data_IF_541360017051
#
_entry.id   IF_541360017051
#
_cell.length_a   1.000
_cell.length_b   1.000
_cell.length_c   1.000
_cell.angle_alpha   90.00
_cell.angle_beta   90.00
_cell.angle_gamma   90.00
#
_symmetry.space_group_name_H-M   'P 1'
#
loop_
_entity.id
_entity.type
_entity.pdbx_description
1 polymer ?
#
# COMPACT_ATOMS: atom_id res chain seq x y z
N UNK A 1 23.82 8.94 39.46
CA UNK A 1 24.25 7.02 38.89
C UNK A 1 23.29 7.04 38.28
N UNK A 2 23.28 6.60 36.78
CA UNK A 2 23.04 6.50 35.67
C UNK A 2 22.83 5.51 35.70
N UNK A 3 21.30 4.24 35.97
CA UNK A 3 21.03 2.81 35.94
C UNK A 3 20.63 3.27 34.08
N UNK A 4 21.31 2.74 33.30
CA UNK A 4 20.82 2.19 32.09
C UNK A 4 20.51 0.61 32.08
N UNK A 5 18.81 0.68 32.34
CA UNK A 5 18.23 -0.87 32.02
C UNK A 5 18.78 -1.29 30.81
N UNK A 6 19.49 -1.68 30.53
CA UNK A 6 19.60 -2.59 29.08
C UNK A 6 18.67 -4.06 28.71
N UNK A 7 17.33 -3.31 28.70
CA UNK A 7 16.21 -4.80 28.04
C UNK A 7 16.65 -5.37 27.47
N UNK A 8 16.64 -6.52 27.63
CA UNK A 8 16.85 -8.00 26.61
C UNK A 8 16.21 -7.94 25.81
N UNK A 9 15.69 -7.46 24.60
CA UNK A 9 15.48 -7.49 23.22
C UNK A 9 15.40 -8.84 22.66
N UNK A 10 14.32 -9.28 22.80
CA UNK A 10 14.22 -10.60 21.65
C UNK A 10 15.12 -10.07 20.57
N UNK A 11 16.23 -10.63 19.82
CA UNK A 11 16.81 -10.80 18.96
C UNK A 11 15.69 -10.32 17.20
N UNK A 12 14.51 -10.69 17.40
CA UNK A 12 13.43 -10.10 16.43
C UNK A 12 12.39 -9.05 16.77
N UNK A 13 12.71 -8.12 17.80
CA UNK A 13 11.79 -6.94 18.35
C UNK A 13 12.51 -5.63 17.51
N UNK A 14 11.83 -5.38 16.35
CA UNK A 14 12.36 -4.13 16.10
C UNK A 14 12.48 -2.75 16.74
N UNK A 15 13.44 -1.90 16.94
CA UNK A 15 13.33 -0.77 17.20
C UNK A 15 12.08 0.25 16.76
N UNK A 16 12.34 1.68 17.82
CA UNK A 16 11.23 2.62 17.22
C UNK A 16 12.05 3.37 16.30
N UNK A 17 13.20 3.35 15.64
CA UNK A 17 13.66 3.71 14.67
C UNK A 17 13.58 2.75 13.32
N UNK A 18 13.77 1.84 13.67
CA UNK A 18 13.56 0.75 12.73
C UNK A 18 12.21 0.48 12.63
N UNK A 19 10.97 0.63 13.17
CA UNK A 19 9.74 1.43 13.00
C UNK A 19 9.42 2.14 12.26
N UNK A 20 9.91 3.38 12.98
CA UNK A 20 9.78 4.43 11.59
C UNK A 20 10.14 4.42 10.95
N UNK A 21 11.78 3.82 10.51
CA UNK A 21 12.22 3.63 8.65
C UNK A 21 10.98 2.78 8.28
N UNK A 22 9.93 2.04 8.93
CA UNK A 22 8.94 1.17 8.15
C UNK A 22 8.31 2.44 7.68
N UNK A 23 7.74 3.31 8.61
CA UNK A 23 6.22 4.17 8.10
C UNK A 23 7.08 4.52 6.99
N UNK A 24 7.84 5.55 6.93
CA UNK A 24 8.52 5.87 5.72
C UNK A 24 9.04 5.84 4.57
N UNK A 25 9.38 4.25 4.49
CA UNK A 25 9.37 3.14 3.84
C UNK A 25 8.13 3.23 2.96
N UNK A 26 6.66 2.80 4.00
CA UNK A 26 5.08 2.35 3.61
C UNK A 26 4.68 4.14 2.95
N UNK A 27 5.09 5.16 3.35
CA UNK A 27 4.70 6.50 2.55
C UNK A 27 5.14 6.54 1.25
N UNK A 28 6.21 5.91 1.18
CA UNK A 28 6.83 6.00 -0.46
C UNK A 28 6.75 5.45 -1.19
N UNK A 29 5.86 3.91 -0.85
CA UNK A 29 5.47 2.37 -1.45
C UNK A 29 4.20 3.51 -1.84
N UNK A 30 3.48 3.89 -0.75
CA UNK A 30 1.96 4.55 -0.81
C UNK A 30 2.35 5.61 -2.06
N UNK A 31 2.92 6.69 -2.52
CA UNK A 31 3.17 7.61 -3.34
C UNK A 31 3.55 6.51 -4.44
N UNK A 32 4.33 5.95 -4.58
CA UNK A 32 4.38 5.58 -5.71
C UNK A 32 3.09 4.40 -6.27
N UNK A 33 2.73 3.59 -5.53
CA UNK A 33 1.07 3.34 -5.87
C UNK A 33 0.03 4.21 -6.14
N UNK A 34 0.10 5.65 -5.71
CA UNK A 34 -0.91 6.38 -5.93
C UNK A 34 -0.65 6.87 -7.66
N UNK A 35 0.42 6.86 -8.36
CA UNK A 35 1.11 7.06 -9.63
C UNK A 35 0.58 6.14 -10.37
N UNK A 36 0.63 4.47 -9.86
CA UNK A 36 0.15 3.43 -10.65
C UNK A 36 -1.15 3.72 -10.91
N UNK A 37 -2.10 3.62 -9.62
CA UNK A 37 -3.38 3.58 -9.92
C UNK A 37 -3.86 4.85 -10.92
N UNK A 38 -3.33 5.87 -10.63
CA UNK A 38 -3.75 6.98 -11.31
C UNK A 38 -3.52 6.47 -13.01
N UNK A 39 -2.44 6.13 -13.11
CA UNK A 39 -2.11 5.82 -14.58
C UNK A 39 -3.01 4.36 -15.10
N UNK A 40 -3.22 3.37 -14.09
CA UNK A 40 -4.41 2.61 -14.35
C UNK A 40 -6.21 3.09 -15.23
N UNK A 41 -6.16 3.73 -14.16
CA UNK A 41 -7.81 4.54 -14.16
C UNK A 41 -7.68 5.59 -15.76
N UNK A 42 -6.65 6.01 -15.54
CA UNK A 42 -6.30 6.83 -17.58
C UNK A 42 -6.10 5.84 -18.49
N UNK A 43 -5.47 4.88 -18.26
CA UNK A 43 -5.66 3.57 -19.46
C UNK A 43 -6.64 3.26 -19.31
N UNK A 44 -7.36 2.78 -18.80
CA UNK A 44 -8.53 1.67 -18.27
C UNK A 44 -9.86 2.52 -19.43
N UNK A 45 -9.94 4.49 -19.24
CA UNK A 45 -10.56 5.00 -19.61
C UNK A 45 -10.47 5.91 -20.91
N UNK A 46 -9.17 4.98 -21.61
CA UNK A 46 -8.92 5.75 -22.68
C UNK A 46 -8.91 5.38 -23.97
N UNK A 47 -9.36 6.48 -25.29
CA UNK A 47 -9.56 5.61 -26.45
C UNK A 47 -8.78 4.81 -27.45
N UNK A 48 -7.95 3.80 -26.43
CA UNK A 48 -6.53 2.81 -27.05
C UNK A 48 -6.87 1.58 -27.21
N UNK A 49 -8.26 1.21 -27.11
CA UNK A 49 -8.75 -0.43 -27.24
C UNK A 49 -9.48 -0.51 -28.35
N UNK A 50 -9.09 -1.28 -29.39
CA UNK A 50 -9.28 -1.66 -30.68
C UNK A 50 -9.36 -3.37 -30.15
N UNK A 51 -11.20 -3.62 -30.30
CA UNK A 51 -11.37 -5.29 -30.20
C UNK A 51 -12.69 -5.38 -30.71
N UNK A 52 -12.72 -6.35 -31.62
CA UNK A 52 -14.19 -6.94 -31.91
C UNK A 52 -14.42 -7.71 -30.75
N UNK A 53 -14.57 -7.67 -29.98
CA UNK A 53 -14.57 -8.81 -28.61
C UNK A 53 -15.80 -8.34 -27.56
N UNK A 54 -17.22 -9.25 -27.81
CA UNK A 54 -17.69 -8.72 -26.97
C UNK A 54 -17.72 -8.38 -25.40
N UNK A 55 -18.61 -7.44 -24.65
CA UNK A 55 -18.16 -7.14 -23.50
C UNK A 55 -16.73 -6.65 -23.16
N UNK A 56 -16.14 -5.96 -24.48
CA UNK A 56 -14.62 -5.18 -23.76
C UNK A 56 -14.99 -3.85 -23.05
N UNK A 57 -15.96 -2.96 -23.05
CA UNK A 57 -16.21 -1.92 -22.27
C UNK A 57 -16.48 -2.01 -21.16
N UNK A 58 -17.80 -3.31 -21.05
CA UNK A 58 -17.91 -3.55 -19.74
C UNK A 58 -16.69 -4.48 -19.07
N UNK A 59 -16.33 -5.26 -19.80
CA UNK A 59 -14.79 -5.48 -18.76
C UNK A 59 -13.45 -4.75 -18.17
N UNK A 60 -13.62 -3.60 -19.27
CA UNK A 60 -12.88 -2.48 -18.72
C UNK A 60 -13.11 -1.47 -17.76
N UNK A 61 -14.54 -1.58 -17.84
CA UNK A 61 -15.67 -0.79 -15.95
C UNK A 61 -15.32 -1.73 -15.23
N UNK A 62 -15.27 -2.66 -15.32
CA UNK A 62 -15.08 -3.45 -14.14
C UNK A 62 -13.57 -3.66 -13.55
N UNK A 63 -12.49 -3.59 -14.05
CA UNK A 63 -11.46 -3.50 -14.31
C UNK A 63 -11.15 -1.59 -13.36
N UNK A 64 -12.02 -0.81 -14.00
CA UNK A 64 -11.95 0.43 -13.84
C UNK A 64 -12.44 0.54 -11.61
N UNK A 65 -13.33 -0.17 -11.74
CA UNK A 65 -14.30 -0.42 -10.39
C UNK A 65 -13.34 -0.86 -9.29
N UNK A 66 -12.63 -2.16 -9.80
CA UNK A 66 -11.62 -2.39 -8.79
C UNK A 66 -10.94 -1.73 -8.61
N UNK A 67 -9.61 -0.65 -9.25
CA UNK A 67 -9.00 0.41 -9.17
C UNK A 67 -9.56 1.54 -8.04
N UNK A 68 -10.61 1.46 -8.21
CA UNK A 68 -11.36 2.90 -7.58
C UNK A 68 -11.39 1.99 -6.27
N UNK A 69 -11.83 0.53 -5.94
CA UNK A 69 -12.01 -0.03 -4.64
C UNK A 69 -10.97 -0.32 -4.24
N UNK A 70 -9.70 -0.07 -5.18
CA UNK A 70 -8.10 -0.13 -4.34
C UNK A 70 -7.86 1.10 -4.24
N UNK A 71 -8.12 2.30 -4.25
CA UNK A 71 -7.50 3.12 -4.37
C UNK A 71 -8.44 3.89 -3.19
N UNK A 72 -9.83 3.65 -2.75
CA UNK A 72 -10.09 3.84 -1.52
C UNK A 72 -9.23 3.49 -0.22
N UNK A 73 -9.50 1.74 -0.29
CA UNK A 73 -8.72 1.34 1.06
C UNK A 73 -7.42 1.87 0.72
N UNK A 74 -6.60 2.00 -0.09
CA UNK A 74 -5.27 2.75 -0.13
C UNK A 74 -5.49 4.25 0.91
N UNK A 75 -6.39 4.85 0.72
CA UNK A 75 -6.70 6.24 1.63
C UNK A 75 -6.80 5.73 3.41
N UNK A 76 -7.54 4.56 3.49
CA UNK A 76 -8.12 4.22 4.82
C UNK A 76 -6.66 3.94 5.50
N UNK A 77 -5.97 3.24 4.11
CA UNK A 77 -4.68 2.61 5.17
C UNK A 77 -4.06 3.80 4.97
N UNK A 78 -3.62 4.62 4.43
CA UNK A 78 -2.70 6.05 4.60
C UNK A 78 -3.29 6.91 6.16
N UNK A 79 -4.55 6.86 6.03
CA UNK A 79 -4.86 7.24 7.44
C UNK A 79 -4.35 6.38 8.12
N UNK A 80 -4.55 5.19 8.71
CA UNK A 80 -3.92 4.26 9.68
C UNK A 80 -2.37 4.78 9.60
N UNK A 81 -1.77 5.06 8.85
CA UNK A 81 -0.36 5.07 8.79
C UNK A 81 0.06 6.43 9.27
N UNK A 82 -0.64 7.36 9.30
CA UNK A 82 -0.66 8.73 9.70
C UNK A 82 -0.63 8.50 11.24
N UNK A 83 -2.24 7.84 11.70
CA UNK A 83 -1.92 7.63 13.16
C UNK A 83 -1.03 6.98 13.64
N UNK A 84 -0.79 5.94 12.96
CA UNK A 84 0.73 4.78 13.82
C UNK A 84 1.70 5.50 13.58
N UNK A 85 2.21 6.84 12.88
CA UNK A 85 3.72 7.33 12.91
C UNK A 85 3.26 8.35 14.32
N UNK A 86 2.30 9.10 14.43
CA UNK A 86 1.40 9.67 15.99
C UNK A 86 1.95 9.26 16.70
N UNK A 87 1.13 8.05 17.13
CA UNK A 87 1.46 6.64 18.05
C UNK A 87 3.01 6.80 18.13
N UNK A 88 3.59 6.38 17.51
CA UNK A 88 4.87 6.08 17.61
C UNK A 88 5.73 7.20 17.79
N UNK A 89 5.45 8.54 17.18
CA UNK A 89 6.08 9.66 18.25
C UNK A 89 5.71 9.96 19.48
N UNK A 90 4.54 9.69 20.10
CA UNK A 90 4.28 9.86 21.50
C UNK A 90 4.92 8.92 22.56
N UNK A 91 5.29 7.37 21.89
CA UNK A 91 6.18 6.28 22.77
C UNK A 91 7.28 6.90 22.56
N UNK A 92 8.21 7.82 21.99
CA UNK A 92 9.43 8.26 22.80
C UNK A 92 9.77 9.14 24.21
N UNK A 93 8.31 9.45 24.41
CA UNK A 93 7.77 10.33 25.80
C UNK A 93 7.34 9.58 27.11
N UNK A 94 7.01 8.12 26.39
CA UNK A 94 6.65 7.13 27.57
C UNK A 94 7.55 6.06 27.92
N UNK A 95 8.12 5.50 28.92
CA UNK A 95 8.94 5.16 29.58
C UNK A 95 8.25 3.57 30.08
N UNK A 96 7.13 3.40 29.85
CA UNK A 96 6.64 1.66 30.16
C UNK A 96 6.85 0.58 29.08
N UNK A 97 7.14 -0.45 29.89
CA UNK A 97 7.48 -1.51 28.82
C UNK A 97 6.55 -1.95 28.47
N UNK A 98 5.05 -1.90 28.74
CA UNK A 98 3.64 -2.52 28.50
C UNK A 98 3.37 -1.41 27.65
N UNK A 99 4.16 -0.79 27.14
CA UNK A 99 3.57 0.15 25.75
C UNK A 99 4.56 -0.35 24.65
N UNK A 100 5.77 -1.10 24.89
CA UNK A 100 6.59 -1.78 23.48
C UNK A 100 5.97 -2.46 23.10
N UNK A 101 5.21 -3.47 23.92
CA UNK A 101 4.32 -4.64 23.07
C UNK A 101 3.13 -4.66 22.76
N UNK A 102 2.48 -3.47 23.27
CA UNK A 102 1.29 -2.92 22.00
C UNK A 102 1.41 -2.26 20.74
N UNK A 103 2.76 -0.94 20.91
CA UNK A 103 2.93 -0.77 19.50
C UNK A 103 3.43 -1.42 18.65
N UNK A 104 4.21 -2.74 19.03
CA UNK A 104 4.66 -4.00 18.03
C UNK A 104 3.84 -4.36 17.13
N UNK A 105 2.61 -4.61 17.91
CA UNK A 105 1.21 -5.70 17.51
C UNK A 105 0.72 -4.36 16.77
N UNK A 106 0.51 -3.51 17.20
CA UNK A 106 -0.31 -2.48 15.99
C UNK A 106 0.48 -1.88 14.78
N UNK A 107 1.79 -1.84 14.89
CA UNK A 107 2.67 -2.13 13.87
C UNK A 107 3.22 -3.08 12.94
N UNK A 108 2.48 -4.21 13.28
CA UNK A 108 2.60 -5.81 12.45
C UNK A 108 1.24 -5.77 12.22
N UNK A 109 0.14 -5.47 12.58
CA UNK A 109 -0.90 -5.39 11.73
C UNK A 109 -1.03 -4.68 10.89
N UNK A 110 -0.47 -3.41 10.97
CA UNK A 110 -0.35 -2.83 9.82
C UNK A 110 0.26 -2.89 8.28
N UNK A 111 1.41 -3.58 9.02
CA UNK A 111 2.51 -4.21 8.10
C UNK A 111 1.58 -4.95 7.61
N UNK A 112 0.89 -5.99 7.45
CA UNK A 112 0.25 -7.51 7.09
C UNK A 112 -1.16 -6.63 6.03
N UNK A 113 -1.82 -5.36 6.44
CA UNK A 113 -2.53 -4.64 5.89
C UNK A 113 -2.21 -3.96 5.01
N UNK A 114 -1.00 -3.36 4.93
CA UNK A 114 -0.14 -2.71 3.73
C UNK A 114 0.47 -3.81 2.88
N UNK A 115 0.89 -4.86 3.53
CA UNK A 115 1.59 -5.99 2.32
C UNK A 115 0.20 -5.99 1.69
N UNK A 116 -0.66 -6.72 2.30
CA UNK A 116 -2.13 -7.82 1.26
C UNK A 116 -2.25 -6.41 0.33
N UNK A 117 -2.25 -4.97 0.77
CA UNK A 117 -3.08 -4.05 0.05
C UNK A 117 -2.27 -3.96 -1.53
N UNK A 118 -0.60 -4.12 -1.52
CA UNK A 118 0.73 -4.10 -2.64
C UNK A 118 0.10 -4.99 -3.57
N UNK A 119 0.08 -6.37 -3.01
CA UNK A 119 -0.51 -7.57 -3.27
C UNK A 119 -1.18 -7.67 -4.48
N UNK A 120 -2.41 -6.91 -4.11
CA UNK A 120 -3.80 -6.92 -4.92
C UNK A 120 -3.48 -5.82 -5.34
N UNK A 121 -2.97 -4.85 -5.64
CA UNK A 121 -2.86 -3.80 -6.50
C UNK A 121 -1.76 -4.68 -7.54
N UNK A 122 -0.88 -5.44 -7.15
CA UNK A 122 -0.41 -5.70 -8.48
C UNK A 122 -0.98 -6.66 -9.22
N UNK A 123 -1.34 -7.72 -8.23
CA UNK A 123 -2.36 -8.78 -8.94
C UNK A 123 -3.26 -7.86 -9.90
N UNK A 124 -3.90 -6.87 -9.51
CA UNK A 124 -4.43 -6.25 -10.45
C UNK A 124 -4.27 -5.40 -12.34
N UNK A 125 -3.01 -4.84 -11.45
CA UNK A 125 -1.79 -4.45 -12.66
C UNK A 125 -1.40 -5.67 -13.33
N UNK A 126 -1.24 -7.02 -13.15
CA UNK A 126 -0.86 -7.78 -14.23
C UNK A 126 -2.30 -8.46 -14.68
N UNK A 127 -3.69 -8.46 -14.01
CA UNK A 127 -4.55 -9.11 -14.89
C UNK A 127 -5.25 -7.97 -15.98
N UNK A 128 -5.17 -6.32 -15.46
CA UNK A 128 -5.55 -5.23 -16.59
C UNK A 128 -4.27 -5.45 -17.90
N UNK A 129 -2.82 -5.39 -17.64
CA UNK A 129 -1.68 -5.98 -18.92
C UNK A 129 -2.16 -6.95 -19.68
N UNK A 130 -2.32 -8.13 -18.85
CA UNK A 130 -2.61 -9.52 -19.71
C UNK A 130 -3.63 -9.24 -20.98
N UNK A 131 -4.85 -8.50 -19.96
CA UNK A 131 -6.27 -8.66 -20.70
C UNK A 131 -5.85 -7.63 -22.04
N UNK A 132 -5.22 -6.22 -21.58
CA UNK A 132 -5.59 -5.07 -22.29
C UNK A 132 -4.51 -5.46 -23.41
N UNK A 133 -3.13 -5.71 -23.48
CA UNK A 133 -2.15 -5.39 -24.36
C UNK A 133 -2.82 -6.18 -25.69
N UNK A 134 -3.17 -7.30 -25.32
CA UNK A 134 -3.53 -7.31 -27.01
C UNK A 134 -5.00 -6.76 -27.80
N UNK A 135 -5.38 -6.20 -27.42
CA UNK A 135 -6.77 -5.32 -27.26
C UNK A 135 -6.03 -3.47 -27.86
N UNK A 136 -5.13 -3.38 -27.65
CA UNK A 136 -4.29 -1.83 -28.17
C UNK A 136 -4.59 -1.85 -29.58
N UNK A 137 -4.97 -0.66 -29.66
CA UNK A 137 -4.92 -0.32 -31.86
C UNK A 137 -3.54 -0.70 -31.94
N UNK A 138 -3.37 -1.01 -32.96
CA UNK A 138 -2.10 -0.80 -34.07
C UNK A 138 -1.81 0.38 -34.63
N UNK A 139 -0.59 0.90 -34.16
CA UNK A 139 -0.19 1.91 -35.47
C UNK A 139 0.53 1.17 -36.86
N UNK A 140 -1.04 1.64 -37.51
CA UNK A 140 -0.97 1.47 -38.93
C UNK A 140 0.22 2.37 -39.33
N UNK A 141 1.43 2.59 -39.33
CA UNK A 141 2.01 4.00 -40.43
C UNK A 141 2.53 3.07 -41.56
#
# INVERSE_FOLDING_TARGET
MASTLHHRRSANEKNIEELQDDTSRWEDLFQINTEEIRFLQKFLSSDIFEGNLPNLYEKLQDFFTEVEELKTEKMELHEQLRNHKNDLNGMMECEDISCETFYYTQHQNLTDKIERHLEKVQDLKMKIIRFSTPLLKKNNN
#
